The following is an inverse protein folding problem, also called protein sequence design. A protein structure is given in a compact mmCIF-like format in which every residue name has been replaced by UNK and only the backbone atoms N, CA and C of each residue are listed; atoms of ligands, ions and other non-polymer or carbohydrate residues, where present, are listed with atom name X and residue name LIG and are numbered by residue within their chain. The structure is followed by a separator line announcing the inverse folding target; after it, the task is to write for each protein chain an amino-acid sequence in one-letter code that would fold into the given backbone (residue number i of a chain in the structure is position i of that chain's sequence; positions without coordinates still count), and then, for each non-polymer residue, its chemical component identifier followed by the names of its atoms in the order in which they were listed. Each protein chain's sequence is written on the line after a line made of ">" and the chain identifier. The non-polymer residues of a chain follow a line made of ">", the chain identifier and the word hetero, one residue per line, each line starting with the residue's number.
data_IF_341504756825
#
_entry.id   IF_341504756825
#
_cell.length_a   1.000
_cell.length_b   1.000
_cell.length_c   1.000
_cell.angle_alpha   90.00
_cell.angle_beta   90.00
_cell.angle_gamma   90.00
#
_symmetry.space_group_name_H-M   'P 1'
#
loop_
_entity.id
_entity.type
_entity.pdbx_description
1 polymer ?
#
# COMPACT_ATOMS: atom_id res chain seq x y z
N UNK A 1 20.10 -6.88 -16.95
CA UNK A 1 19.67 -5.99 -16.33
C UNK A 1 18.43 -5.00 -17.37
N UNK A 2 17.16 -4.56 -16.84
CA UNK A 2 16.69 -3.28 -17.81
C UNK A 2 17.25 -2.28 -16.88
N UNK A 3 17.82 -0.97 -18.10
CA UNK A 3 17.95 0.54 -17.06
C UNK A 3 16.88 1.14 -17.74
N UNK A 4 15.98 2.27 -16.96
CA UNK A 4 15.22 2.92 -17.51
C UNK A 4 15.61 4.28 -16.52
N UNK A 5 14.91 5.45 -16.78
CA UNK A 5 14.70 6.66 -15.98
C UNK A 5 13.09 6.69 -15.50
N UNK A 6 13.41 7.46 -14.18
CA UNK A 6 11.83 8.24 -13.80
C UNK A 6 11.90 9.65 -13.70
N UNK A 7 10.61 10.25 -13.92
CA UNK A 7 10.79 11.43 -13.98
C UNK A 7 9.71 11.74 -12.82
N UNK A 8 9.72 13.06 -12.15
CA UNK A 8 8.34 13.35 -11.47
C UNK A 8 8.29 14.97 -11.46
N UNK A 9 7.02 15.64 -11.42
CA UNK A 9 6.58 16.68 -11.83
C UNK A 9 5.95 17.54 -11.10
N UNK A 10 5.62 18.58 -10.77
CA UNK A 10 4.94 19.03 -9.78
C UNK A 10 5.16 18.66 -8.39
N UNK A 11 4.34 19.43 -7.26
CA UNK A 11 5.05 19.57 -5.59
C UNK A 11 4.47 18.12 -5.56
N UNK A 12 5.23 17.68 -4.84
CA UNK A 12 6.60 17.86 -4.06
C UNK A 12 7.86 18.19 -4.51
N UNK A 13 7.97 17.60 -5.64
CA UNK A 13 9.11 17.76 -6.44
C UNK A 13 10.07 19.03 -6.60
N UNK A 14 11.31 18.99 -6.26
CA UNK A 14 12.50 20.03 -6.50
C UNK A 14 12.79 20.29 -7.85
N UNK A 15 11.96 21.54 -8.38
CA UNK A 15 12.85 21.48 -9.63
C UNK A 15 14.58 21.73 -10.08
N UNK A 16 14.90 21.27 -11.03
CA UNK A 16 15.91 20.53 -11.30
C UNK A 16 16.62 19.68 -10.49
N UNK A 17 15.82 19.08 -9.73
CA UNK A 17 17.30 18.28 -8.75
C UNK A 17 17.25 16.75 -9.78
N UNK A 18 18.45 15.94 -9.78
CA UNK A 18 19.01 14.97 -9.59
C UNK A 18 19.31 14.50 -9.28
N UNK A 19 18.25 13.31 -8.89
CA UNK A 19 18.84 12.28 -7.40
C UNK A 19 19.37 11.43 -7.81
N UNK A 20 20.57 10.30 -6.60
CA UNK A 20 21.17 9.26 -7.03
C UNK A 20 19.87 8.22 -7.72
N UNK A 21 20.44 7.45 -8.18
CA UNK A 21 19.78 6.14 -8.82
C UNK A 21 18.63 5.44 -7.98
N UNK A 22 17.66 5.20 -8.87
CA UNK A 22 16.37 4.50 -7.94
C UNK A 22 16.44 3.19 -8.04
N UNK A 23 16.44 2.30 -7.17
CA UNK A 23 16.36 0.90 -7.60
C UNK A 23 14.20 0.16 -8.06
N UNK A 24 14.46 -0.57 -8.49
CA UNK A 24 12.93 -1.12 -9.43
C UNK A 24 11.80 -0.91 -7.62
N UNK A 25 12.66 -1.40 -6.49
CA UNK A 25 11.77 -1.46 -5.33
C UNK A 25 11.16 0.10 -4.44
N UNK A 26 12.24 1.54 -4.97
CA UNK A 26 11.84 2.28 -4.33
C UNK A 26 10.89 3.07 -5.07
N UNK A 27 10.37 2.39 -6.26
CA UNK A 27 9.18 3.10 -7.95
C UNK A 27 7.77 3.36 -6.22
N UNK A 28 7.48 2.15 -6.06
CA UNK A 28 6.41 1.78 -5.31
C UNK A 28 6.01 2.77 -3.63
N UNK A 29 7.19 2.75 -3.24
CA UNK A 29 6.79 3.82 -1.72
C UNK A 29 6.91 5.52 -2.52
N UNK A 30 7.99 5.84 -3.65
CA UNK A 30 7.59 6.99 -3.72
C UNK A 30 6.38 7.61 -4.58
N UNK A 31 5.50 6.75 -5.23
CA UNK A 31 3.94 6.81 -5.64
C UNK A 31 3.19 7.00 -4.53
N UNK A 32 3.38 6.23 -3.50
CA UNK A 32 2.42 5.93 -2.17
C UNK A 32 3.31 7.52 -1.70
N UNK A 33 4.04 7.91 -1.47
CA UNK A 33 4.08 8.96 -0.93
C UNK A 33 4.05 10.54 -1.52
N UNK A 34 3.92 10.56 -2.81
CA UNK A 34 3.28 11.77 -4.11
C UNK A 34 2.06 11.40 -3.66
N UNK A 35 1.20 10.66 -3.74
CA UNK A 35 -0.48 10.44 -3.75
C UNK A 35 -0.62 10.75 -2.57
N UNK A 36 0.26 10.88 -0.94
CA UNK A 36 -0.21 10.87 0.12
C UNK A 36 -0.45 10.43 1.09
N UNK A 37 -0.60 8.45 0.83
CA UNK A 37 -0.96 7.45 1.18
C UNK A 37 0.42 7.11 2.27
N UNK A 38 0.13 6.43 3.05
CA UNK A 38 1.12 5.67 4.26
C UNK A 38 1.86 4.13 3.38
N UNK A 39 3.08 3.80 3.34
CA UNK A 39 4.06 3.18 2.87
C UNK A 39 3.47 1.60 4.41
N UNK A 40 3.87 0.54 3.30
CA UNK A 40 4.36 -0.70 4.49
C UNK A 40 5.81 -0.37 4.80
N UNK A 41 5.78 -0.76 6.05
CA UNK A 41 6.87 -1.60 6.97
C UNK A 41 7.81 -2.50 6.27
N UNK A 42 7.01 -3.57 5.02
CA UNK A 42 7.76 -4.57 4.45
C UNK A 42 8.25 -3.97 2.98
N UNK A 43 8.05 -2.85 2.59
CA UNK A 43 8.53 -2.13 1.74
C UNK A 43 9.84 -1.27 1.78
N UNK A 44 11.05 -2.05 1.52
CA UNK A 44 12.56 -1.72 1.67
C UNK A 44 13.40 -0.81 1.22
N UNK A 45 12.20 -0.37 -0.20
CA UNK A 45 12.62 0.68 -1.05
C UNK A 45 12.48 2.43 -0.08
N UNK A 46 13.46 3.32 -0.45
CA UNK A 46 13.46 4.27 -0.06
C UNK A 46 13.11 5.33 -0.66
N UNK A 47 13.00 6.75 -0.38
CA UNK A 47 12.42 8.02 -1.14
C UNK A 47 13.80 8.42 -1.13
N UNK A 48 14.24 9.36 -2.74
CA UNK A 48 14.57 10.47 -3.19
C UNK A 48 14.40 11.46 -2.54
N UNK A 49 14.88 11.43 -0.90
CA UNK A 49 14.75 12.98 -0.41
C UNK A 49 15.77 13.89 -0.44
N UNK A 50 16.87 14.00 -1.02
CA UNK A 50 17.30 15.16 -1.07
C UNK A 50 16.25 15.84 -2.50
N UNK A 51 15.58 15.16 -3.12
CA UNK A 51 14.51 16.19 -4.89
C UNK A 51 13.18 16.54 -4.11
N UNK A 52 13.01 15.55 -3.06
CA UNK A 52 11.27 15.71 -2.65
C UNK A 52 11.36 16.75 -1.37
N UNK A 53 10.51 17.98 -1.33
CA UNK A 53 10.11 18.73 -0.01
C UNK A 53 9.07 18.12 0.41
N UNK A 54 8.69 16.66 0.97
CA UNK A 54 7.69 16.37 1.40
C UNK A 54 6.54 17.21 2.41
N UNK A 55 5.65 16.46 2.65
CA UNK A 55 4.62 17.72 3.65
C UNK A 55 5.35 17.01 5.30
N UNK A 56 5.22 17.68 6.07
CA UNK A 56 5.22 17.20 7.36
C UNK A 56 4.47 16.32 8.09
N UNK A 57 3.14 16.46 7.14
CA UNK A 57 1.67 15.82 7.69
C UNK A 57 1.94 14.51 6.94
N UNK A 58 2.88 14.06 6.27
CA UNK A 58 2.72 12.52 6.09
C UNK A 58 1.82 11.51 6.82
N UNK A 59 1.31 10.65 5.92
CA UNK A 59 0.99 9.59 6.77
C UNK A 59 1.74 8.29 7.25
N UNK A 60 1.36 7.83 8.50
CA UNK A 60 2.75 7.04 9.56
C UNK A 60 2.57 6.02 8.42
N UNK A 61 4.09 5.24 8.74
CA UNK A 61 3.99 3.58 7.99
C UNK A 61 3.21 2.92 8.66
N UNK A 62 2.29 1.92 7.91
CA UNK A 62 1.71 0.94 8.62
C UNK A 62 2.28 -0.76 8.45
N UNK A 63 1.95 -1.43 9.54
CA UNK A 63 2.85 -2.58 9.52
C UNK A 63 2.47 -3.32 8.41
N UNK A 64 1.83 -3.56 7.83
CA UNK A 64 1.22 -4.25 6.43
C UNK A 64 0.27 -3.60 5.65
N UNK A 65 0.06 -3.31 4.10
CA UNK A 65 -1.58 -3.57 3.42
C UNK A 65 -2.17 -4.54 3.33
N UNK A 66 -1.88 -5.73 4.40
CA UNK A 66 -2.86 -7.11 4.69
C UNK A 66 -4.53 -6.44 4.68
N UNK A 67 -5.63 -7.29 4.86
CA UNK A 67 -6.99 -7.67 5.48
C UNK A 67 -6.72 -7.01 6.98
N UNK A 68 -7.25 -5.77 7.31
CA UNK A 68 -7.52 -4.79 8.02
C UNK A 68 -8.18 -6.37 9.09
N UNK A 69 -8.63 -6.73 9.94
CA UNK A 69 -9.46 -7.29 10.96
C UNK A 69 -10.08 -5.55 10.94
N UNK A 70 -11.80 -6.10 10.56
CA UNK A 70 -12.78 -5.05 10.71
C UNK A 70 -12.85 -5.01 11.90
N UNK A 71 -12.18 -3.71 12.92
CA UNK A 71 -12.34 -3.94 14.22
C UNK A 71 -14.10 -3.85 14.91
N UNK A 72 -14.62 -4.77 15.19
CA UNK A 72 -15.94 -4.95 15.98
C UNK A 72 -16.98 -4.61 15.85
N UNK A 73 -17.33 -4.39 14.55
CA UNK A 73 -18.54 -4.84 14.73
C UNK A 73 -18.60 -6.01 13.90
N UNK A 74 -19.50 -7.22 15.17
CA UNK A 74 -19.71 -7.97 14.97
C UNK A 74 -20.24 -8.96 13.43
N UNK A 75 -18.88 -9.12 12.49
CA UNK A 75 -19.90 -10.28 11.64
C UNK A 75 -20.14 -11.62 12.12
N UNK A 76 -21.05 -10.96 12.77
CA UNK A 76 -22.11 -12.00 13.42
C UNK A 76 -22.30 -12.06 11.33
N UNK A 77 -21.81 -12.29 10.39
CA UNK A 77 -22.58 -12.76 9.13
C UNK A 77 -23.94 -13.63 9.64
N UNK A 78 -24.85 -12.77 9.39
CA UNK A 78 -26.32 -13.88 9.06
C UNK A 78 -25.93 -14.53 7.85
N UNK A 79 -25.22 -15.70 8.30
CA UNK A 79 -25.26 -17.28 7.36
C UNK A 79 -26.48 -17.39 7.82
N UNK A 80 -27.51 -17.51 6.58
CA UNK A 80 -28.49 -17.86 6.73
C UNK A 80 -28.97 -19.61 7.37
N UNK A 81 -29.45 -20.27 7.74
CA UNK A 81 -29.85 -21.29 8.45
C UNK A 81 -29.68 -21.85 7.05
N UNK A 82 -30.72 -21.54 5.62
CA UNK A 82 -30.79 -22.61 4.90
C UNK A 82 -29.88 -22.93 3.37
N UNK A 83 -28.75 -21.51 3.86
CA UNK A 83 -27.30 -21.74 2.72
C UNK A 83 -26.66 -23.04 3.51
N UNK A 84 -26.57 -23.21 5.09
CA UNK A 84 -25.66 -23.64 5.70
C UNK A 84 -25.92 -25.13 5.87
N UNK A 85 -27.42 -25.18 5.34
CA UNK A 85 -28.10 -26.83 4.96
C UNK A 85 -27.72 -27.20 3.63
N UNK A 86 -27.90 -26.20 2.82
CA UNK A 86 -27.19 -26.60 1.22
C UNK A 86 -25.96 -27.21 1.31
N UNK A 87 -25.20 -26.02 2.00
CA UNK A 87 -23.37 -26.88 1.89
C UNK A 87 -23.23 -28.01 2.29
N UNK A 88 -24.14 -28.57 3.42
CA UNK A 88 -24.10 -30.15 4.19
C UNK A 88 -24.39 -31.19 3.69
N UNK A 89 -25.54 -30.70 2.45
CA UNK A 89 -25.94 -31.57 1.86
C UNK A 89 -24.89 -31.87 0.28
N UNK A 90 -24.53 -30.80 0.10
CA UNK A 90 -23.17 -31.16 -0.85
C UNK A 90 -22.17 -31.18 -0.61
N UNK A 91 -21.87 -31.74 1.13
CA UNK A 91 -20.90 -32.16 1.14
C UNK A 91 -19.84 -31.52 1.70
N UNK A 92 -19.72 -30.01 1.46
CA UNK A 92 -18.98 -29.02 2.30
C UNK A 92 -18.39 -29.49 3.27
N UNK A 93 -20.02 -29.18 4.11
CA UNK A 93 -19.53 -29.30 5.44
C UNK A 93 -19.78 -30.50 6.35
N UNK A 94 -18.82 -31.05 7.10
CA UNK A 94 -19.19 -32.45 7.86
C UNK A 94 -19.55 -31.92 9.27
#
# INVERSE_FOLDING_TARGET
>A
DAEGFAIVAGAPAKPGCVGPPLADLDVAPLVLALAGFPRSLEMPGRLPAACLDLPRDLPRPVPTFGRRALSGRSATSDYDPEMVERLRSLGYLR
#
